data_IF_773724279929
#
_entry.id   IF_773724279929
#
_cell.length_a   1.000
_cell.length_b   1.000
_cell.length_c   1.000
_cell.angle_alpha   90.00
_cell.angle_beta   90.00
_cell.angle_gamma   90.00
#
_symmetry.space_group_name_H-M   'P 1'
#
loop_
_entity.id
_entity.type
_entity.pdbx_description
1 polymer ?
#
# COMPACT_ATOMS: atom_id res chain seq x y z
N UNK A 1 -14.11 28.17 26.38
CA UNK A 1 -12.81 28.31 25.25
C UNK A 1 -12.72 27.58 24.64
N UNK A 2 -12.51 27.78 22.97
CA UNK A 2 -12.59 27.38 22.00
C UNK A 2 -10.85 27.33 21.73
N UNK A 3 -10.62 25.31 22.01
CA UNK A 3 -9.05 25.32 22.03
C UNK A 3 -9.00 25.54 20.43
N UNK A 4 -7.77 26.46 20.35
CA UNK A 4 -7.44 26.79 19.01
C UNK A 4 -6.33 26.07 18.88
N UNK A 5 -5.97 25.52 17.73
CA UNK A 5 -5.18 24.68 17.12
C UNK A 5 -4.26 25.16 16.18
N UNK A 6 -2.66 25.59 16.60
CA UNK A 6 -1.84 26.37 15.66
C UNK A 6 -1.43 24.76 15.01
N UNK A 7 -0.75 25.37 13.52
CA UNK A 7 0.27 24.09 13.13
C UNK A 7 1.53 24.37 13.12
N UNK A 8 2.50 24.03 14.08
CA UNK A 8 3.74 24.43 14.07
C UNK A 8 4.83 23.86 12.97
N UNK A 9 4.35 22.35 12.35
CA UNK A 9 5.10 22.26 11.99
C UNK A 9 4.93 21.11 10.48
N UNK A 10 4.89 20.62 10.02
CA UNK A 10 4.81 19.63 8.40
C UNK A 10 5.75 18.97 8.20
N UNK A 11 5.42 17.18 8.13
CA UNK A 11 6.49 16.60 7.97
C UNK A 11 5.57 15.72 6.74
N UNK A 12 6.73 14.59 6.56
CA UNK A 12 6.08 13.93 4.70
C UNK A 12 6.06 12.74 5.49
N UNK A 13 6.33 12.14 6.85
CA UNK A 13 6.53 10.57 7.17
C UNK A 13 6.04 10.56 8.67
N UNK A 14 5.11 9.18 8.86
CA UNK A 14 4.89 9.55 10.32
C UNK A 14 6.24 9.38 11.45
N UNK A 15 7.00 9.08 11.24
CA UNK A 15 8.12 8.70 12.02
C UNK A 15 8.74 9.97 12.26
N UNK A 16 8.54 10.92 11.48
CA UNK A 16 9.35 12.37 12.16
C UNK A 16 8.39 12.95 12.44
N UNK A 17 7.13 12.58 12.45
CA UNK A 17 5.92 13.52 13.20
C UNK A 17 5.89 12.98 14.30
N UNK A 18 5.90 11.91 14.69
CA UNK A 18 6.12 11.07 16.27
C UNK A 18 7.36 11.55 16.78
N UNK A 19 8.94 11.80 16.26
CA UNK A 19 9.75 12.58 16.66
C UNK A 19 9.36 13.17 17.21
N UNK A 20 8.86 14.56 16.56
CA UNK A 20 8.67 15.85 16.85
C UNK A 20 7.57 15.72 17.94
N UNK A 21 6.69 15.31 18.01
CA UNK A 21 5.37 14.67 18.98
C UNK A 21 6.40 14.56 20.13
N UNK A 22 6.93 13.59 20.41
CA UNK A 22 8.13 12.94 21.48
C UNK A 22 9.03 13.96 21.99
N UNK A 23 9.15 14.69 21.47
CA UNK A 23 10.29 15.55 21.92
C UNK A 23 9.61 17.04 22.50
N UNK A 24 8.23 17.41 22.20
CA UNK A 24 7.21 18.74 22.02
C UNK A 24 6.59 17.79 23.85
N UNK A 25 6.00 16.67 24.07
CA UNK A 25 5.20 16.00 24.90
C UNK A 25 6.59 16.11 26.11
N UNK A 26 7.79 15.52 26.03
CA UNK A 26 8.70 15.37 27.09
C UNK A 26 8.73 17.15 27.85
N UNK A 27 8.55 17.77 27.36
CA UNK A 27 8.32 19.25 27.76
C UNK A 27 6.89 19.44 27.81
N UNK A 28 6.42 18.64 28.29
CA UNK A 28 4.72 18.52 28.96
C UNK A 28 3.73 19.91 27.86
N UNK A 29 4.01 19.59 26.68
CA UNK A 29 3.57 20.24 25.24
C UNK A 29 1.94 19.32 25.06
N UNK A 30 1.73 19.84 24.82
CA UNK A 30 0.22 18.35 24.01
C UNK A 30 0.52 18.79 22.33
N UNK A 31 0.59 18.04 22.02
CA UNK A 31 0.67 17.68 20.29
C UNK A 31 -1.18 16.64 19.79
N UNK A 32 -1.36 17.41 19.00
CA UNK A 32 -1.92 16.84 17.78
C UNK A 32 -1.43 16.36 16.38
N UNK A 33 -1.25 15.14 15.96
CA UNK A 33 -0.89 15.03 15.01
C UNK A 33 -2.45 15.01 13.85
N UNK A 34 -2.54 15.73 13.00
CA UNK A 34 -3.58 16.11 11.86
C UNK A 34 -2.82 14.98 10.68
N UNK A 35 -3.82 14.53 9.68
CA UNK A 35 -3.72 13.46 8.96
C UNK A 35 -2.20 11.95 9.06
N UNK A 36 -2.13 12.36 10.55
CA UNK A 36 -0.95 10.64 10.41
C UNK A 36 -1.51 9.44 9.69
N UNK A 37 -2.53 8.99 10.44
CA UNK A 37 -3.40 7.61 9.89
C UNK A 37 -3.43 7.94 8.50
N UNK A 38 -3.85 8.66 7.75
CA UNK A 38 -4.22 8.87 6.03
C UNK A 38 -2.86 8.86 5.52
N UNK A 39 -1.96 9.36 6.05
CA UNK A 39 -0.52 9.26 5.08
C UNK A 39 -0.12 7.82 5.71
N UNK A 40 -0.02 7.56 6.58
CA UNK A 40 0.88 6.48 7.01
C UNK A 40 0.41 4.59 6.11
N UNK A 41 -1.01 4.87 6.26
CA UNK A 41 -1.64 3.98 5.34
C UNK A 41 -1.60 4.15 3.43
N UNK A 42 -1.20 5.06 3.51
CA UNK A 42 -1.71 6.13 1.80
C UNK A 42 -0.16 7.14 1.65
N UNK A 43 1.21 6.47 1.43
CA UNK A 43 2.16 7.17 1.50
C UNK A 43 1.91 8.45 0.25
N UNK A 44 1.19 7.93 -0.92
CA UNK A 44 0.41 9.17 -1.96
C UNK A 44 -0.36 10.32 -1.40
N UNK A 45 -0.61 10.33 -0.43
CA UNK A 45 -1.58 10.82 0.34
C UNK A 45 -1.07 12.04 0.56
N UNK A 46 -0.04 11.80 1.24
CA UNK A 46 1.08 12.66 1.75
C UNK A 46 1.19 13.79 0.95
N UNK A 47 1.60 14.31 -0.27
CA UNK A 47 1.56 14.94 -1.00
C UNK A 47 -0.11 16.09 -1.71
N UNK A 48 -1.28 14.95 -1.11
CA UNK A 48 -2.24 15.49 -1.63
C UNK A 48 -2.78 16.62 -0.49
N UNK A 49 -2.47 15.87 0.89
CA UNK A 49 -2.91 16.58 1.88
C UNK A 49 -2.08 17.93 2.20
N UNK A 50 -0.68 17.42 1.82
CA UNK A 50 0.30 18.36 2.01
C UNK A 50 1.09 18.08 3.37
N UNK A 51 1.45 17.09 3.73
CA UNK A 51 2.36 16.45 4.89
C UNK A 51 0.92 16.24 6.10
N UNK A 52 1.82 15.19 7.27
CA UNK A 52 1.22 15.21 8.39
C UNK A 52 1.45 16.79 8.99
N UNK A 53 0.39 17.19 9.62
CA UNK A 53 0.32 18.25 10.58
C UNK A 53 0.69 18.19 11.83
N UNK A 54 1.70 18.75 12.49
CA UNK A 54 1.98 18.65 13.88
C UNK A 54 0.97 20.08 14.46
N UNK A 55 0.67 20.25 15.20
CA UNK A 55 -0.57 21.07 16.20
C UNK A 55 -0.51 21.30 17.41
N UNK A 56 -0.53 22.24 18.27
CA UNK A 56 -0.44 22.18 19.57
C UNK A 56 -1.59 23.52 19.81
N UNK A 57 -2.02 23.63 21.27
CA UNK A 57 -2.85 24.93 21.20
C UNK A 57 -2.17 25.88 21.43
N UNK A 58 -3.03 27.17 21.09
CA UNK A 58 -2.53 28.12 20.36
C UNK A 58 -1.63 28.75 22.11
N UNK A 59 -2.26 28.71 23.28
CA UNK A 59 -1.02 28.96 24.24
C UNK A 59 0.28 28.28 24.18
N UNK A 60 0.56 27.45 23.83
CA UNK A 60 1.51 26.44 23.82
C UNK A 60 2.81 27.11 22.55
N UNK A 61 2.12 27.70 21.46
CA UNK A 61 2.68 27.84 20.25
C UNK A 61 3.72 28.59 20.22
N UNK A 62 4.14 29.65 20.90
CA UNK A 62 5.88 30.10 20.89
C UNK A 62 6.15 29.33 21.96
N UNK A 63 6.11 28.64 22.56
CA UNK A 63 6.84 27.53 23.48
C UNK A 63 7.51 26.82 22.73
N UNK A 64 6.66 25.91 21.72
CA UNK A 64 6.47 24.91 21.22
C UNK A 64 8.02 25.53 19.48
N UNK A 65 7.67 26.25 19.52
CA UNK A 65 8.51 27.16 18.57
C UNK A 65 9.92 27.01 19.30
N UNK A 66 9.85 27.47 19.93
CA UNK A 66 11.61 28.13 20.73
C UNK A 66 12.18 26.48 20.56
N UNK A 67 11.22 25.65 21.14
CA UNK A 67 11.73 24.43 21.49
C UNK A 67 12.06 23.44 20.12
N UNK A 68 11.79 23.70 18.61
CA UNK A 68 11.95 23.30 17.24
C UNK A 68 12.89 23.80 17.31
N UNK A 69 13.31 25.44 17.13
CA UNK A 69 14.52 26.02 16.65
C UNK A 69 15.77 25.61 17.61
N UNK A 70 15.86 25.05 18.87
CA UNK A 70 17.15 25.15 19.31
C UNK A 70 17.70 23.22 19.43
N UNK A 71 16.78 22.46 18.87
CA UNK A 71 17.29 21.29 18.22
C UNK A 71 17.46 21.66 16.72
N UNK A 72 18.84 21.90 16.17
CA UNK A 72 19.37 21.63 14.93
C UNK A 72 19.39 20.24 14.66
N UNK A 73 18.28 19.84 13.14
CA UNK A 73 18.12 18.40 12.89
C UNK A 73 19.89 17.77 12.93
N UNK A 74 19.77 16.59 13.48
CA UNK A 74 21.49 16.01 13.74
C UNK A 74 21.57 15.77 11.81
N UNK A 75 21.97 15.99 10.72
CA UNK A 75 22.61 16.06 9.88
C UNK A 75 23.53 14.98 9.65
N UNK A 76 22.70 13.87 9.26
CA UNK A 76 23.94 12.21 9.40
C UNK A 76 25.20 12.55 7.94
N UNK A 77 25.71 12.86 8.52
CA UNK A 77 27.13 13.53 7.34
C UNK A 77 27.36 12.29 6.45
N UNK A 78 28.15 12.50 5.20
CA UNK A 78 28.73 11.49 4.35
C UNK A 78 29.88 10.44 5.42
N UNK A 79 30.44 11.53 6.50
CA UNK A 79 31.78 10.60 7.22
C UNK A 79 30.84 10.10 8.47
N UNK A 80 29.99 10.49 8.46
CA UNK A 80 29.06 9.28 10.06
C UNK A 80 29.20 8.47 9.32
N UNK A 81 28.66 7.73 7.97
CA UNK A 81 28.74 6.64 7.64
C UNK A 81 29.76 5.62 7.28
N UNK A 82 31.14 6.37 7.60
CA UNK A 82 32.23 5.59 7.65
C UNK A 82 32.49 4.22 8.39
N UNK A 83 31.65 3.02 8.21
CA UNK A 83 31.67 1.69 8.83
C UNK A 83 33.51 1.54 8.76
N UNK A 84 33.22 0.95 10.57
CA UNK A 84 34.39 0.40 10.93
C UNK A 84 34.97 -0.54 10.47
N UNK A 85 36.23 0.09 9.70
CA UNK A 85 37.04 -1.21 8.89
C UNK A 85 37.34 -2.41 9.76
N UNK A 86 36.10 -3.67 9.48
CA UNK A 86 35.66 -4.72 10.13
C UNK A 86 34.59 -5.76 10.45
N UNK A 87 33.67 -5.26 9.47
CA UNK A 87 32.73 -5.80 8.95
C UNK A 87 32.70 -6.48 7.68
N UNK A 88 33.80 -7.40 8.00
CA UNK A 88 33.71 -8.72 7.03
C UNK A 88 32.31 -9.49 7.08
N UNK A 89 31.71 -8.94 6.02
CA UNK A 89 30.12 -9.55 5.67
C UNK A 89 30.18 -10.74 5.20
N UNK A 90 30.66 -11.96 6.16
CA UNK A 90 30.49 -13.30 6.06
C UNK A 90 28.92 -13.54 5.99
N UNK A 91 28.04 -13.10 5.17
CA UNK A 91 27.22 -13.61 5.27
C UNK A 91 26.74 -15.34 5.10
N UNK A 92 27.36 -15.54 5.83
CA UNK A 92 26.64 -17.21 6.00
C UNK A 92 25.31 -17.49 6.40
N UNK A 93 24.83 -17.27 5.52
CA UNK A 93 23.49 -18.36 5.83
C UNK A 93 23.38 -19.32 6.88
N UNK A 94 23.27 -18.87 7.90
CA UNK A 94 23.06 -19.74 8.97
C UNK A 94 21.71 -20.48 9.24
N UNK A 95 21.69 -21.42 8.86
CA UNK A 95 20.87 -22.70 8.61
C UNK A 95 19.85 -22.41 10.18
N UNK A 96 18.62 -22.30 9.89
CA UNK A 96 17.44 -22.91 11.27
C UNK A 96 17.86 -23.84 11.95
N UNK A 97 18.32 -24.08 13.31
CA UNK A 97 18.41 -24.98 14.20
C UNK A 97 17.43 -26.04 13.40
N UNK A 98 18.09 -27.56 12.71
CA UNK A 98 17.26 -28.84 12.85
C UNK A 98 17.59 -29.27 13.81
N UNK A 99 16.74 -29.44 14.95
CA UNK A 99 16.27 -30.00 15.93
C UNK A 99 15.16 -30.23 16.18
N UNK A 100 14.39 -32.09 16.48
CA UNK A 100 14.79 -33.45 16.51
C UNK A 100 13.59 -33.88 15.61
N UNK A 101 14.03 -34.22 14.71
CA UNK A 101 13.66 -35.80 14.52
C UNK A 101 12.03 -36.46 14.83
N UNK A 102 11.40 -37.02 13.78
CA UNK A 102 10.93 -38.48 13.35
C UNK A 102 9.79 -38.11 12.90
N UNK A 103 9.72 -37.96 11.06
CA UNK A 103 9.25 -39.23 10.30
C UNK A 103 9.95 -39.09 8.79
N UNK A 104 10.92 -40.29 8.49
CA UNK A 104 10.95 -40.32 7.18
C UNK A 104 10.58 -40.65 5.94
N UNK A 105 10.17 -39.85 5.25
CA UNK A 105 9.73 -40.18 4.33
C UNK A 105 10.00 -39.52 2.87
N UNK A 106 11.12 -39.39 2.21
CA UNK A 106 11.64 -38.34 1.68
C UNK A 106 10.26 -37.89 0.41
N UNK A 107 9.92 -36.86 0.44
CA UNK A 107 9.17 -36.50 -0.42
C UNK A 107 9.82 -36.26 -1.78
N UNK A 108 8.73 -37.16 -2.86
CA UNK A 108 9.32 -37.59 -4.15
C UNK A 108 8.88 -36.26 -5.09
N UNK A 109 10.00 -36.55 -6.40
CA UNK A 109 10.25 -35.07 -7.22
C UNK A 109 8.49 -34.95 -7.13
N UNK A 110 7.78 -35.68 -7.71
CA UNK A 110 6.62 -35.80 -7.85
C UNK A 110 5.20 -34.64 -7.22
N UNK A 111 5.77 -34.93 -5.52
CA UNK A 111 5.07 -34.27 -4.47
C UNK A 111 5.77 -32.63 -4.43
N UNK A 112 6.44 -32.42 -5.07
CA UNK A 112 7.13 -31.22 -5.46
C UNK A 112 6.46 -30.48 -6.56
N UNK A 113 6.36 -31.13 -7.54
CA UNK A 113 5.82 -31.03 -8.73
C UNK A 113 4.16 -30.84 -8.34
N UNK A 114 3.46 -31.37 -7.54
CA UNK A 114 2.05 -31.39 -7.08
C UNK A 114 2.01 -30.09 -6.59
N UNK A 115 2.73 -29.55 -5.58
CA UNK A 115 2.55 -28.31 -4.45
C UNK A 115 2.17 -27.23 -5.41
N UNK A 116 3.72 -27.13 -6.22
CA UNK A 116 3.65 -26.05 -7.19
C UNK A 116 2.29 -25.89 -8.21
N UNK A 117 1.98 -26.77 -8.82
CA UNK A 117 0.64 -26.92 -9.34
C UNK A 117 -0.56 -26.49 -8.43
N UNK A 118 -0.78 -26.76 -6.97
CA UNK A 118 -1.33 -26.12 -6.35
C UNK A 118 -1.36 -25.02 -6.03
N UNK A 119 -0.68 -24.17 -6.05
CA UNK A 119 -0.49 -23.18 -5.76
C UNK A 119 -0.76 -22.01 -6.85
N UNK A 120 -0.31 -22.71 -8.05
CA UNK A 120 -0.71 -21.78 -9.29
C UNK A 120 -2.26 -21.83 -9.32
N UNK A 121 -2.23 -23.22 -9.36
CA UNK A 121 -4.64 -23.36 -9.31
C UNK A 121 -5.04 -22.16 -8.11
N UNK A 122 -4.53 -22.30 -7.17
CA UNK A 122 -5.20 -21.06 -5.77
C UNK A 122 -5.09 -19.80 -5.80
N UNK A 123 -3.86 -19.26 -7.37
CA UNK A 123 -3.48 -17.89 -7.13
C UNK A 123 -4.74 -17.90 -8.37
N UNK A 124 -4.88 -18.83 -9.16
CA UNK A 124 -5.95 -18.91 -10.78
C UNK A 124 -7.15 -18.69 -9.73
N UNK A 125 -7.41 -19.36 -9.03
CA UNK A 125 -8.96 -18.96 -8.54
C UNK A 125 -9.24 -17.95 -7.76
N UNK A 126 -8.34 -17.57 -7.16
CA UNK A 126 -8.59 -15.90 -6.86
C UNK A 126 -8.44 -14.97 -7.55
N UNK A 127 -7.75 -15.28 -8.91
CA UNK A 127 -7.72 -14.37 -9.63
C UNK A 127 -9.29 -13.98 -10.63
N UNK A 128 -9.93 -15.26 -10.66
CA UNK A 128 -10.39 -15.68 -11.07
C UNK A 128 -12.25 -15.04 -10.10
N UNK A 129 -12.45 -15.51 -9.12
CA UNK A 129 -13.51 -15.23 -8.31
C UNK A 129 -13.74 -13.43 -8.61
N UNK A 130 -12.55 -12.58 -8.41
CA UNK A 130 -12.30 -11.18 -8.16
C UNK A 130 -12.38 -10.43 -9.84
N UNK A 131 -13.04 -11.30 -10.72
CA UNK A 131 -13.16 -10.65 -11.78
C UNK A 131 -14.44 -10.74 -12.33
N UNK A 132 -15.00 -12.26 -11.77
CA UNK A 132 -16.56 -12.26 -12.52
C UNK A 132 -17.52 -11.57 -12.01
N UNK A 133 -17.55 -10.69 -10.95
CA UNK A 133 -18.68 -10.02 -10.50
C UNK A 133 -19.02 -8.61 -11.34
N UNK A 134 -17.38 -7.54 -11.76
CA UNK A 134 -17.21 -6.87 -12.91
C UNK A 134 -17.85 -7.31 -14.42
N UNK A 135 -17.42 -7.95 -15.11
CA UNK A 135 -17.75 -9.03 -15.86
C UNK A 135 -19.09 -9.27 -16.36
N UNK A 136 -20.00 -9.98 -15.28
CA UNK A 136 -21.41 -10.19 -15.38
C UNK A 136 -22.71 -9.25 -15.58
N UNK A 137 -21.78 -7.91 -14.33
CA UNK A 137 -22.59 -6.95 -14.63
C UNK A 137 -22.62 -5.97 -15.89
N UNK A 138 -21.35 -5.90 -16.55
CA UNK A 138 -20.98 -5.02 -17.83
C UNK A 138 -21.63 -5.78 -18.89
N UNK A 139 -22.01 -7.47 -18.87
CA UNK A 139 -22.67 -8.19 -19.78
C UNK A 139 -24.18 -7.74 -19.93
N UNK A 140 -24.53 -7.99 -18.11
CA UNK A 140 -26.02 -8.11 -17.82
C UNK A 140 -26.64 -6.57 -18.81
N UNK A 141 -25.64 -5.64 -18.64
CA UNK A 141 -26.16 -4.15 -18.75
C UNK A 141 -26.10 -3.89 -20.60
N UNK A 142 -25.00 -4.51 -21.16
CA UNK A 142 -24.86 -4.56 -22.59
C UNK A 142 -26.55 -5.95 -22.99
N UNK A 143 -26.39 -6.95 -22.57
CA UNK A 143 -27.59 -7.59 -22.83
C UNK A 143 -28.86 -7.13 -22.64
N UNK A 144 -29.17 -5.88 -21.48
CA UNK A 144 -30.32 -5.25 -21.15
C UNK A 144 -30.26 -4.68 -22.11
N UNK A 145 -29.61 -3.70 -22.74
CA UNK A 145 -29.35 -2.42 -23.81
C UNK A 145 -29.93 -3.38 -25.09
N UNK A 146 -29.71 -4.74 -25.55
CA UNK A 146 -29.92 -5.06 -26.73
C UNK A 146 -31.30 -5.58 -26.63
N UNK A 147 -31.80 -6.29 -25.62
CA UNK A 147 -33.02 -6.66 -25.88
C UNK A 147 -34.08 -5.81 -25.39
N UNK A 148 -33.32 -4.43 -24.85
CA UNK A 148 -34.36 -3.24 -24.61
C UNK A 148 -34.99 -2.51 -26.00
N UNK A 149 -34.74 -2.68 -27.20
CA UNK A 149 -35.67 -2.57 -28.36
C UNK A 149 -35.71 -0.96 -28.33
N UNK A 150 -34.92 -0.39 -27.42
CA UNK A 150 -34.79 1.33 -28.05
C UNK A 150 -33.74 1.67 -29.23
N UNK A 151 -34.60 2.80 -30.00
CA UNK A 151 -33.78 3.15 -31.18
C UNK A 151 -32.14 4.14 -30.61
N UNK A 152 -31.58 3.42 -30.52
CA UNK A 152 -30.14 4.15 -30.16
C UNK A 152 -30.17 4.85 -31.24
N UNK A 153 -29.35 6.27 -30.24
CA UNK A 153 -28.79 7.11 -31.41
C UNK A 153 -27.08 7.10 -31.79
N UNK A 154 -27.03 7.51 -32.71
CA UNK A 154 -26.01 7.44 -33.68
C UNK A 154 -24.38 7.41 -32.46
N UNK A 155 -24.03 8.40 -31.50
CA UNK A 155 -23.37 8.60 -30.94
C UNK A 155 -23.07 7.37 -29.91
N UNK A 156 -24.37 7.08 -29.66
CA UNK A 156 -24.47 6.01 -28.73
C UNK A 156 -24.40 4.53 -29.29
N UNK A 157 -24.80 3.89 -30.27
CA UNK A 157 -24.12 2.87 -30.63
C UNK A 157 -22.60 2.85 -30.97
N UNK A 158 -21.55 3.66 -31.49
CA UNK A 158 -20.17 3.93 -31.19
C UNK A 158 -20.07 3.49 -30.06
N UNK A 159 -20.03 3.75 -28.79
CA UNK A 159 -20.22 3.83 -27.19
C UNK A 159 -20.76 2.31 -26.83
N UNK A 160 -21.58 1.35 -27.80
CA UNK A 160 -21.86 -0.14 -27.10
C UNK A 160 -21.15 -0.77 -28.12
N UNK A 161 -20.64 -0.88 -29.25
CA UNK A 161 -20.12 -1.35 -29.95
C UNK A 161 -18.18 -1.18 -29.61
N UNK A 162 -17.95 -0.17 -28.85
CA UNK A 162 -16.56 -0.21 -28.04
C UNK A 162 -16.46 -1.05 -26.85
N UNK A 163 -17.89 -0.75 -26.18
CA UNK A 163 -17.82 -1.94 -25.08
C UNK A 163 -18.26 -3.13 -25.62
N UNK A 164 -18.71 -3.41 -26.33
CA UNK A 164 -19.08 -4.66 -26.45
C UNK A 164 -17.57 -5.43 -27.51
N UNK A 165 -16.37 -4.84 -27.76
CA UNK A 165 -15.11 -5.33 -28.20
C UNK A 165 -14.47 -5.36 -27.34
N UNK A 166 -14.21 -4.53 -26.18
CA UNK A 166 -13.64 -4.20 -24.83
C UNK A 166 -14.15 -5.57 -24.15
N UNK A 167 -14.94 -6.00 -24.17
CA UNK A 167 -15.88 -7.15 -23.21
C UNK A 167 -15.23 -8.69 -24.29
N UNK A 168 -15.48 -8.77 -25.37
CA UNK A 168 -14.64 -9.27 -25.98
C UNK A 168 -13.46 -9.56 -25.98
N UNK A 169 -12.55 -8.88 -26.26
CA UNK A 169 -10.79 -8.56 -26.17
C UNK A 169 -10.49 -9.28 -24.56
N UNK A 170 -11.30 -9.17 -23.54
CA UNK A 170 -11.34 -9.64 -22.22
C UNK A 170 -11.66 -10.74 -21.76
N UNK A 171 -12.37 -11.42 -22.53
CA UNK A 171 -13.36 -13.22 -22.43
C UNK A 171 -12.27 -13.82 -22.63
N UNK A 172 -11.53 -13.31 -24.52
CA UNK A 172 -10.69 -14.29 -24.75
C UNK A 172 -9.35 -13.89 -24.49
N UNK A 173 -8.84 -13.05 -23.43
CA UNK A 173 -7.41 -12.90 -22.46
C UNK A 173 -7.53 -13.80 -21.37
N UNK A 174 -8.87 -13.31 -20.55
CA UNK A 174 -9.09 -14.79 -19.61
C UNK A 174 -8.94 -16.10 -20.01
N UNK A 175 -9.53 -16.77 -21.35
CA UNK A 175 -9.67 -17.57 -21.89
C UNK A 175 -8.25 -17.90 -21.84
N UNK A 176 -7.63 -17.52 -22.89
CA UNK A 176 -5.73 -17.63 -23.08
C UNK A 176 -5.46 -17.56 -21.75
N UNK A 177 -5.51 -17.25 -20.53
CA UNK A 177 -4.72 -17.15 -19.39
C UNK A 177 -5.14 -18.40 -19.00
N UNK A 178 -6.05 -19.00 -18.76
CA UNK A 178 -6.68 -20.46 -18.40
C UNK A 178 -6.26 -21.12 -19.19
N UNK A 179 -6.22 -20.98 -20.61
CA UNK A 179 -5.44 -22.24 -21.18
C UNK A 179 -3.93 -22.25 -21.57
N UNK A 180 -3.06 -21.30 -20.85
CA UNK A 180 -2.08 -21.22 -20.78
C UNK A 180 -1.09 -21.68 -18.98
N UNK A 181 -2.46 -21.79 -18.19
CA UNK A 181 -2.01 -22.57 -17.65
C UNK A 181 -2.28 -24.12 -17.49
#
# INVERSE_FOLDING_TARGET
MSDEFITIATTSTPTEASLIRNQLEAEGIRVYLSDEEAVGMAWYLGNALGGIKVQVASEDADRAFELLDEHDPVTISEEDWKTVEGFENGWDEDEAPEDDAQDSVGESAAERDLDQEVDRAFKAAILGILFVPIQVYSFLLLLSILFSGQTLTPPQQKKVKIGFLLNTFLLVFVIVLLARI
#
